data_IF_594872543275
#
_entry.id   IF_594872543275
#
_cell.length_a   1.000
_cell.length_b   1.000
_cell.length_c   1.000
_cell.angle_alpha   90.00
_cell.angle_beta   90.00
_cell.angle_gamma   90.00
#
_symmetry.space_group_name_H-M   'P 1'
#
loop_
_entity.id
_entity.type
_entity.pdbx_description
1 polymer ?
#
# COMPACT_ATOMS: atom_id res chain seq x y z
N UNK A 1 -38.54 -19.32 -3.42
CA UNK A 1 -37.69 -19.43 -2.32
C UNK A 1 -36.90 -18.27 -2.18
N UNK A 2 -37.09 -17.37 -1.65
CA UNK A 2 -35.54 -16.20 -1.81
C UNK A 2 -34.33 -16.94 -0.54
N UNK A 3 -33.56 -17.02 -0.53
CA UNK A 3 -32.15 -16.72 -0.02
C UNK A 3 -31.36 -15.71 -0.22
N UNK A 4 -31.19 -14.68 0.81
CA UNK A 4 -30.55 -13.70 0.31
C UNK A 4 -29.47 -13.90 0.63
N UNK A 5 -28.27 -13.11 0.00
CA UNK A 5 -26.77 -13.14 -0.04
C UNK A 5 -26.80 -11.63 0.33
N UNK A 6 -26.70 -11.15 2.28
CA UNK A 6 -26.04 -9.83 2.31
C UNK A 6 -24.42 -9.75 1.96
N UNK A 7 -24.04 -8.60 1.00
CA UNK A 7 -22.77 -8.35 0.87
C UNK A 7 -22.85 -6.90 1.53
N UNK A 8 -22.42 -6.53 2.60
CA UNK A 8 -22.73 -5.00 2.99
C UNK A 8 -21.22 -4.56 2.68
N UNK A 9 -20.84 -4.24 1.27
CA UNK A 9 -19.83 -3.63 0.95
C UNK A 9 -19.57 -2.76 -0.42
N UNK A 10 -20.92 -2.47 -1.03
CA UNK A 10 -21.06 -2.02 -2.34
C UNK A 10 -20.32 -0.52 -2.12
N UNK A 11 -19.23 -0.71 -2.50
CA UNK A 11 -18.67 0.75 -2.53
C UNK A 11 -18.99 1.58 -3.83
N UNK A 12 -19.44 2.70 -4.59
CA UNK A 12 -19.31 3.29 -5.85
C UNK A 12 -18.42 3.83 -5.67
N UNK A 13 -17.88 4.17 -6.44
CA UNK A 13 -16.43 5.17 -6.45
C UNK A 13 -17.12 5.82 -7.68
N UNK A 14 -17.53 7.45 -7.38
CA UNK A 14 -17.74 7.93 -8.20
C UNK A 14 -16.37 8.72 -8.62
N UNK A 15 -16.26 8.91 -10.27
CA UNK A 15 -15.13 10.20 -10.75
C UNK A 15 -15.64 10.51 -11.69
N UNK A 16 -15.03 11.77 -11.44
CA UNK A 16 -15.73 12.14 -12.49
C UNK A 16 -15.87 12.55 -14.41
N UNK A 17 -14.68 11.90 -14.61
CA UNK A 17 -14.12 11.55 -15.47
C UNK A 17 -14.46 10.00 -15.90
N UNK A 18 -15.17 9.76 -17.26
CA UNK A 18 -15.38 8.47 -17.52
C UNK A 18 -14.62 7.19 -17.19
N UNK A 19 -14.89 6.57 -16.57
CA UNK A 19 -13.96 5.04 -15.58
C UNK A 19 -13.43 4.58 -16.94
N UNK A 20 -13.87 4.41 -18.43
CA UNK A 20 -13.80 3.71 -19.37
C UNK A 20 -12.65 4.25 -20.42
N UNK A 21 -12.59 5.44 -20.25
CA UNK A 21 -11.55 6.42 -20.69
C UNK A 21 -10.10 5.88 -20.49
N UNK A 22 -9.20 5.22 -21.44
CA UNK A 22 -7.59 5.14 -21.51
C UNK A 22 -7.11 6.23 -21.86
N UNK A 23 -6.51 6.72 -20.62
CA UNK A 23 -5.53 8.21 -20.86
C UNK A 23 -4.28 7.64 -20.98
N UNK A 24 -3.66 7.96 -22.08
CA UNK A 24 -2.24 8.03 -22.26
C UNK A 24 -1.38 9.10 -21.64
N UNK A 25 -0.53 8.12 -20.84
CA UNK A 25 0.03 9.35 -19.69
C UNK A 25 1.79 8.95 -20.32
N UNK A 26 2.20 9.66 -20.34
CA UNK A 26 3.36 9.59 -20.34
C UNK A 26 4.14 9.04 -19.92
N UNK A 27 5.29 8.22 -20.23
CA UNK A 27 5.74 7.10 -19.22
C UNK A 27 6.96 7.77 -18.18
N UNK A 28 7.35 8.55 -18.56
CA UNK A 28 8.33 9.43 -17.95
C UNK A 28 8.00 10.57 -17.18
N UNK A 29 6.77 10.75 -16.85
CA UNK A 29 6.38 11.82 -16.09
C UNK A 29 6.75 11.75 -14.63
N UNK A 30 6.95 12.90 -14.02
CA UNK A 30 7.83 12.91 -12.35
C UNK A 30 6.51 11.93 -11.68
N UNK A 31 7.53 11.11 -11.11
CA UNK A 31 6.90 9.67 -10.52
C UNK A 31 7.67 9.93 -8.44
N UNK A 32 6.77 9.86 -7.81
CA UNK A 32 6.88 9.82 -6.04
C UNK A 32 6.88 8.21 -6.15
N UNK A 33 7.77 7.74 -5.54
CA UNK A 33 7.93 6.29 -4.70
C UNK A 33 7.03 6.25 -3.14
N UNK A 34 6.20 5.79 -2.92
CA UNK A 34 5.20 5.35 -1.57
C UNK A 34 5.33 4.47 -1.36
N UNK A 35 5.36 4.15 -0.29
CA UNK A 35 4.69 2.69 1.03
C UNK A 35 3.79 2.75 1.60
N UNK A 36 2.82 1.85 1.75
CA UNK A 36 1.66 2.22 2.30
C UNK A 36 1.35 0.90 2.93
N UNK A 37 1.22 0.62 4.34
CA UNK A 37 0.68 -0.41 4.58
C UNK A 37 -0.42 -0.50 5.30
N UNK A 38 -1.03 -1.77 5.18
CA UNK A 38 -2.44 -1.71 5.83
C UNK A 38 -2.95 -3.37 6.30
N UNK A 39 -3.58 -2.93 7.52
CA UNK A 39 -4.29 -4.46 7.90
C UNK A 39 -6.07 -4.66 7.74
N UNK A 40 -6.15 -5.61 8.30
CA UNK A 40 -7.82 -5.28 8.27
C UNK A 40 -8.54 -4.32 9.10
N UNK A 41 -8.16 -3.62 9.73
CA UNK A 41 -8.58 -2.80 10.49
C UNK A 41 -8.28 -1.41 10.31
N UNK A 42 -6.83 -0.96 9.89
CA UNK A 42 -6.08 0.05 10.07
C UNK A 42 -5.40 0.51 9.20
N UNK A 43 -5.41 1.38 8.45
CA UNK A 43 -4.42 1.97 6.94
C UNK A 43 -3.34 2.53 8.04
N UNK A 44 -2.23 2.20 7.72
CA UNK A 44 -1.23 2.73 7.99
C UNK A 44 -0.84 3.75 7.14
N UNK A 45 -0.33 4.98 7.65
CA UNK A 45 -0.45 6.23 6.57
C UNK A 45 1.03 5.75 5.78
N UNK A 46 1.10 6.56 4.79
CA UNK A 46 2.11 6.60 3.67
C UNK A 46 3.43 7.08 4.10
N UNK A 47 4.79 6.56 3.67
CA UNK A 47 5.97 6.72 4.03
C UNK A 47 6.19 7.38 2.14
N UNK A 48 7.03 8.43 2.02
CA UNK A 48 7.64 8.68 0.84
C UNK A 48 8.82 8.99 0.73
N UNK A 49 9.55 7.83 -0.41
CA UNK A 49 11.40 8.06 -0.12
C UNK A 49 11.22 9.35 -1.36
N UNK A 50 12.86 9.95 -0.54
CA UNK A 50 12.92 10.61 -1.36
C UNK A 50 13.72 10.61 -2.82
N UNK A 51 14.22 9.55 -2.83
CA UNK A 51 15.07 9.10 -3.93
C UNK A 51 13.78 8.01 -5.46
N UNK A 52 14.16 8.62 -6.45
CA UNK A 52 13.42 7.59 -7.74
C UNK A 52 13.19 6.26 -8.09
N UNK A 53 13.96 5.47 -7.12
CA UNK A 53 14.38 4.23 -7.08
C UNK A 53 14.51 4.15 -5.53
N UNK A 54 13.82 2.78 -5.20
CA UNK A 54 13.19 1.98 -3.85
C UNK A 54 14.60 1.38 -3.85
N UNK A 55 15.74 1.50 -3.13
CA UNK A 55 16.65 0.61 -2.76
C UNK A 55 16.15 -0.57 -1.25
N UNK A 56 16.96 -1.69 -1.48
CA UNK A 56 16.39 -2.32 -0.14
C UNK A 56 17.11 -1.99 0.98
N UNK A 57 18.12 -1.24 1.01
CA UNK A 57 18.01 -0.45 2.33
C UNK A 57 17.71 0.78 2.40
N UNK A 58 16.78 1.40 1.49
CA UNK A 58 15.62 2.40 1.87
C UNK A 58 14.57 1.60 2.33
N UNK A 59 14.03 0.44 1.79
CA UNK A 59 13.23 -0.30 2.31
C UNK A 59 13.50 -0.94 3.90
N UNK A 60 14.38 -1.17 4.16
CA UNK A 60 14.96 -1.75 5.35
C UNK A 60 14.29 -0.65 6.36
N UNK A 61 15.07 0.53 5.68
CA UNK A 61 15.45 1.49 6.94
C UNK A 61 13.73 2.00 7.20
N UNK A 62 13.39 1.87 6.42
CA UNK A 62 11.50 2.63 6.39
C UNK A 62 10.49 1.24 6.85
N UNK A 63 11.29 -0.21 7.03
CA UNK A 63 10.53 -1.08 7.97
C UNK A 63 11.09 -0.49 9.45
N UNK A 64 12.41 -0.52 9.35
CA UNK A 64 12.44 -0.59 11.15
C UNK A 64 12.43 1.00 11.54
N UNK A 65 12.27 1.92 10.98
CA UNK A 65 12.81 3.26 11.36
C UNK A 65 10.94 3.63 11.22
N UNK A 66 10.19 3.82 10.11
CA UNK A 66 9.01 4.05 10.36
C UNK A 66 7.92 2.75 10.61
N UNK A 67 7.76 2.08 10.26
CA UNK A 67 6.49 1.19 10.22
C UNK A 67 6.76 0.10 11.85
N UNK A 68 7.77 -0.45 12.19
CA UNK A 68 8.06 -1.06 13.05
C UNK A 68 7.31 -0.48 14.50
N UNK A 69 8.11 0.54 14.79
CA UNK A 69 7.57 1.32 15.96
C UNK A 69 6.09 2.00 16.28
N UNK A 70 5.11 2.15 14.83
CA UNK A 70 3.84 2.28 14.82
C UNK A 70 3.08 0.92 14.94
N UNK A 71 3.97 0.05 14.01
CA UNK A 71 2.95 -1.37 14.69
C UNK A 71 3.16 -1.70 15.96
N UNK A 72 4.00 -2.15 17.05
CA UNK A 72 4.08 -2.41 17.93
C UNK A 72 3.32 -1.38 18.69
N UNK A 73 2.61 -0.33 18.91
CA UNK A 73 1.61 0.61 19.38
C UNK A 73 0.86 0.27 19.15
N UNK A 74 0.39 -0.09 18.15
CA UNK A 74 -0.73 -0.28 17.49
C UNK A 74 -1.56 -1.36 17.61
N UNK A 75 -0.48 -2.10 17.24
CA UNK A 75 -0.89 -3.83 17.17
C UNK A 75 0.48 -4.65 17.80
N UNK A 76 0.43 -4.60 19.11
CA UNK A 76 1.42 -5.68 19.81
C UNK A 76 0.75 -7.11 20.01
N UNK A 77 0.14 -7.56 19.78
CA UNK A 77 -0.52 -8.74 19.82
C UNK A 77 0.00 -9.26 18.20
N UNK A 78 0.69 -10.11 18.22
CA UNK A 78 0.89 -10.60 16.95
C UNK A 78 0.99 -10.21 15.24
N UNK A 79 1.36 -9.73 14.37
CA UNK A 79 0.77 -9.64 13.13
C UNK A 79 1.63 -10.40 12.13
N UNK A 80 1.18 -10.46 10.96
CA UNK A 80 2.03 -11.23 9.50
C UNK A 80 2.13 -10.50 9.08
N UNK A 81 3.63 -10.03 8.13
CA UNK A 81 3.61 -9.40 7.48
C UNK A 81 3.89 -9.42 5.83
N UNK A 82 2.97 -9.29 4.66
CA UNK A 82 3.04 -9.68 3.81
C UNK A 82 3.70 -8.65 2.54
N UNK A 83 4.17 -8.67 1.81
CA UNK A 83 4.98 -8.12 0.87
C UNK A 83 4.89 -8.32 -0.20
N UNK A 84 5.49 -8.28 -1.91
CA UNK A 84 5.85 -8.99 -3.26
C UNK A 84 6.83 -9.43 -3.20
N UNK A 85 6.92 -10.10 -4.25
CA UNK A 85 8.51 -10.61 -4.41
C UNK A 85 9.65 -10.09 -4.84
N UNK A 86 9.52 -8.10 -4.91
CA UNK A 86 10.66 -7.53 -5.23
C UNK A 86 11.74 -7.46 -4.74
N UNK A 87 12.60 -7.72 -5.45
CA UNK A 87 14.19 -7.85 -5.46
C UNK A 87 14.87 -6.95 -4.03
N UNK A 88 14.11 -5.55 -4.02
CA UNK A 88 14.85 -5.05 -2.96
C UNK A 88 13.97 -5.04 -2.03
N UNK A 89 13.11 -6.16 -1.78
CA UNK A 89 12.73 -6.49 -0.40
C UNK A 89 13.28 -7.64 0.27
N UNK A 90 14.39 -7.94 -0.35
CA UNK A 90 15.22 -9.34 -0.20
C UNK A 90 16.77 -8.65 0.26
N UNK A 91 16.97 -8.97 1.43
CA UNK A 91 18.95 -9.18 0.85
C UNK A 91 19.14 -10.70 0.48
N UNK A 92 20.18 -10.40 -0.71
CA UNK A 92 21.23 -11.41 -1.43
C UNK A 92 21.72 -12.07 -0.34
#
# INVERSE_FOLDING_TARGET
MAQRVSSIRNVRIWVYKNPHAIYDHGRDSPKINLFCAVSSSIVFCTFFFADKTVTGFACLDMLKIYLMPILKETMPECFIFQQDGVPCHFHK
#
